data_IF_643607134620
#
_entry.id   IF_643607134620
#
_cell.length_a   1.000
_cell.length_b   1.000
_cell.length_c   1.000
_cell.angle_alpha   90.00
_cell.angle_beta   90.00
_cell.angle_gamma   90.00
#
_symmetry.space_group_name_H-M   'P 1'
#
loop_
_entity.id
_entity.type
_entity.pdbx_description
1 polymer ?
#
# COMPACT_ATOMS: atom_id res chain seq x y z
N UNK A 1 2.02 -11.65 -36.89
CA UNK A 1 2.95 -12.51 -36.59
C UNK A 1 3.61 -11.77 -35.25
N UNK A 2 3.19 -12.38 -34.32
CA UNK A 2 4.18 -13.60 -34.04
C UNK A 2 5.66 -12.81 -33.49
N UNK A 3 6.14 -12.69 -32.55
CA UNK A 3 6.01 -14.13 -31.27
C UNK A 3 6.71 -13.94 -30.29
N UNK A 4 5.52 -14.23 -28.91
CA UNK A 4 6.06 -15.71 -28.17
C UNK A 4 7.77 -15.87 -27.49
N UNK A 5 8.38 -15.73 -26.66
CA UNK A 5 7.24 -16.74 -25.39
C UNK A 5 7.89 -16.32 -24.01
N UNK A 6 7.11 -16.58 -22.92
CA UNK A 6 7.11 -17.96 -22.36
C UNK A 6 8.41 -18.47 -21.77
N UNK A 7 8.51 -18.23 -20.04
CA UNK A 7 9.45 -19.16 -19.68
C UNK A 7 8.30 -19.26 -17.97
N UNK A 8 8.36 -20.20 -18.24
CA UNK A 8 7.32 -20.78 -16.41
C UNK A 8 8.28 -21.78 -16.32
N UNK A 9 8.98 -21.82 -14.79
CA UNK A 9 9.51 -23.13 -13.96
C UNK A 9 10.22 -22.56 -12.85
N UNK A 10 9.53 -22.08 -12.12
CA UNK A 10 9.34 -23.11 -10.71
C UNK A 10 10.54 -23.56 -10.02
N UNK A 11 10.72 -23.42 -8.81
CA UNK A 11 11.19 -24.78 -8.01
C UNK A 11 13.08 -24.32 -7.25
N UNK A 12 12.57 -24.52 -5.54
CA UNK A 12 14.00 -24.92 -4.87
C UNK A 12 14.83 -23.82 -3.91
N UNK A 13 14.26 -23.85 -2.65
CA UNK A 13 15.22 -22.74 -1.49
C UNK A 13 16.23 -23.70 -1.72
N UNK A 14 17.29 -22.80 -1.09
CA UNK A 14 18.99 -23.03 -0.49
C UNK A 14 19.46 -22.13 -0.48
N UNK A 15 19.73 -21.22 0.60
CA UNK A 15 20.82 -21.29 1.02
C UNK A 15 21.68 -20.48 0.62
N UNK A 16 22.20 -19.42 1.93
CA UNK A 16 23.47 -18.49 2.41
C UNK A 16 24.62 -18.04 1.30
N UNK A 17 24.87 -16.94 2.21
CA UNK A 17 26.61 -16.41 2.06
C UNK A 17 26.49 -15.85 0.59
N UNK A 18 26.23 -14.36 1.24
CA UNK A 18 27.54 -13.32 1.12
C UNK A 18 28.57 -12.99 0.25
N UNK A 19 28.90 -12.08 -0.17
CA UNK A 19 30.47 -11.57 -0.48
C UNK A 19 30.89 -12.32 -1.12
N UNK A 20 31.39 -11.80 -2.74
CA UNK A 20 32.22 -10.50 -2.73
C UNK A 20 32.04 -10.15 -4.12
N UNK A 21 32.33 -8.72 -4.10
CA UNK A 21 32.27 -8.27 -5.03
C UNK A 21 34.32 -7.42 -4.80
N UNK A 22 34.98 -8.05 -5.51
CA UNK A 22 36.02 -7.26 -5.69
C UNK A 22 36.88 -6.73 -7.66
N UNK A 23 36.79 -5.41 -7.68
CA UNK A 23 37.04 -4.86 -8.97
C UNK A 23 38.50 -3.94 -8.53
N UNK A 24 39.57 -4.50 -9.18
CA UNK A 24 40.17 -3.73 -9.98
C UNK A 24 41.22 -2.96 -9.40
N UNK A 25 42.82 -3.03 -9.33
CA UNK A 25 43.63 -1.81 -9.56
C UNK A 25 45.02 -2.36 -9.59
N UNK A 26 45.88 -2.28 -10.46
CA UNK A 26 47.42 -2.70 -11.26
C UNK A 26 48.28 -1.69 -10.69
N UNK A 27 48.96 -1.57 -10.26
CA UNK A 27 50.19 -0.74 -9.38
C UNK A 27 51.15 -0.84 -8.56
N UNK A 28 52.33 -1.10 -8.35
CA UNK A 28 53.74 -0.95 -8.42
C UNK A 28 53.80 0.03 -6.98
N UNK A 29 54.66 -1.07 -6.19
CA UNK A 29 56.65 -0.74 -5.69
C UNK A 29 55.99 -0.67 -3.93
N UNK A 30 56.54 -0.95 -3.10
CA UNK A 30 56.92 -0.87 -1.53
C UNK A 30 57.96 0.07 -1.50
N UNK A 31 56.90 0.75 0.18
CA UNK A 31 57.80 1.25 1.44
C UNK A 31 56.82 1.11 2.61
N UNK A 32 57.74 1.38 3.96
CA UNK A 32 56.99 0.44 4.70
C UNK A 32 56.70 1.72 5.90
N UNK A 33 55.08 1.76 5.92
CA UNK A 33 54.45 2.36 6.88
C UNK A 33 53.72 1.57 7.83
N UNK A 34 53.62 1.77 8.85
CA UNK A 34 53.10 1.51 10.31
C UNK A 34 51.95 0.46 9.46
N UNK A 35 51.92 -0.42 10.76
CA UNK A 35 50.55 -1.40 11.23
C UNK A 35 49.06 -0.51 11.54
N UNK A 36 48.26 -0.76 10.80
CA UNK A 36 46.96 0.13 10.92
C UNK A 36 46.56 -1.14 11.77
N UNK A 37 45.68 -0.40 12.83
CA UNK A 37 45.09 -1.40 13.88
C UNK A 37 43.58 -1.25 13.25
N UNK A 38 43.33 -2.73 13.05
CA UNK A 38 41.65 -3.22 12.30
C UNK A 38 41.08 -3.20 13.21
N UNK A 39 40.46 -1.81 13.05
CA UNK A 39 39.21 -1.13 14.01
C UNK A 39 38.15 -2.89 13.46
N UNK A 40 38.22 -3.69 14.23
CA UNK A 40 36.82 -4.80 14.28
C UNK A 40 35.65 -4.27 14.32
N UNK A 41 34.67 -4.14 13.31
CA UNK A 41 33.55 -3.61 13.23
C UNK A 41 33.05 -4.47 13.86
N UNK A 42 32.40 -4.63 15.63
CA UNK A 42 31.63 -5.62 15.81
C UNK A 42 30.44 -5.81 15.15
N UNK A 43 30.14 -7.42 14.85
CA UNK A 43 28.92 -7.68 13.90
C UNK A 43 27.90 -7.92 14.84
N UNK A 44 26.98 -7.52 15.36
CA UNK A 44 26.05 -7.12 16.12
C UNK A 44 25.19 -5.92 15.52
N UNK A 45 24.24 -6.03 14.24
CA UNK A 45 23.22 -5.38 14.25
C UNK A 45 22.43 -5.85 15.43
N UNK A 46 21.55 -4.61 16.11
CA UNK A 46 21.17 -5.27 17.17
C UNK A 46 19.83 -5.78 16.52
N UNK A 47 18.96 -7.16 16.04
CA UNK A 47 17.69 -7.21 16.07
C UNK A 47 16.77 -6.56 16.75
N UNK A 48 16.88 -5.06 16.69
CA UNK A 48 15.78 -4.32 17.09
C UNK A 48 14.28 -5.53 16.89
N UNK A 49 13.88 -6.21 17.69
CA UNK A 49 12.90 -6.66 17.76
C UNK A 49 11.56 -5.66 17.22
N UNK A 50 11.25 -6.04 16.17
CA UNK A 50 10.33 -5.16 15.04
C UNK A 50 8.48 -5.68 16.15
N UNK A 51 8.23 -5.13 17.24
CA UNK A 51 7.28 -5.56 17.95
C UNK A 51 6.62 -4.89 16.70
N UNK A 52 5.34 -5.46 16.22
CA UNK A 52 4.35 -5.22 15.07
C UNK A 52 3.55 -4.34 16.55
N UNK A 53 3.32 -2.73 15.55
CA UNK A 53 1.96 -2.05 16.51
C UNK A 53 0.95 -2.57 16.58
N UNK A 54 0.44 -2.34 17.57
CA UNK A 54 -1.04 -3.09 18.48
C UNK A 54 -1.40 -2.46 17.23
N UNK A 55 -2.90 -3.28 16.96
CA UNK A 55 -4.03 -2.65 16.30
C UNK A 55 -4.54 -2.38 17.18
N UNK A 56 -5.10 -1.36 16.74
CA UNK A 56 -6.29 -0.22 17.65
C UNK A 56 -7.64 -1.03 17.21
N UNK A 57 -8.75 -1.34 17.88
CA UNK A 57 -9.89 -2.45 18.14
C UNK A 57 -11.02 -1.07 18.15
N UNK A 58 -12.49 -1.64 17.29
CA UNK A 58 -13.32 -0.93 17.85
C UNK A 58 -14.12 -1.52 18.73
N UNK A 59 -14.16 -0.72 19.83
CA UNK A 59 -15.37 -1.27 21.34
C UNK A 59 -16.62 -0.82 20.94
N UNK A 60 -17.83 -2.16 21.46
CA UNK A 60 -18.99 -2.57 21.12
C UNK A 60 -19.32 -2.89 22.62
N UNK A 61 -20.43 -2.23 22.67
CA UNK A 61 -21.03 -2.78 24.04
C UNK A 61 -22.39 -3.08 24.03
N UNK A 62 -22.31 -4.32 24.67
CA UNK A 62 -24.00 -4.64 24.77
C UNK A 62 -24.17 -5.71 26.33
N UNK A 63 -25.55 -5.65 26.83
CA UNK A 63 -25.64 -5.23 27.89
C UNK A 63 -24.46 -5.28 29.67
N UNK A 64 -23.82 -4.66 29.38
CA UNK A 64 -22.56 -3.85 29.53
C UNK A 64 -21.15 -4.57 29.47
N UNK A 65 -21.48 -5.47 28.43
CA UNK A 65 -20.26 -6.29 27.81
C UNK A 65 -19.57 -5.92 26.95
N UNK A 66 -18.30 -5.49 26.86
CA UNK A 66 -17.95 -5.10 25.86
C UNK A 66 -17.20 -6.17 24.85
N UNK A 67 -17.55 -5.35 23.54
CA UNK A 67 -16.49 -6.60 22.76
C UNK A 67 -15.76 -5.36 21.72
N UNK A 68 -14.52 -6.17 21.66
CA UNK A 68 -13.39 -5.38 20.70
C UNK A 68 -13.07 -6.65 19.38
N UNK A 69 -13.56 -5.29 18.19
CA UNK A 69 -13.19 -5.75 16.64
C UNK A 69 -12.72 -4.85 16.15
N UNK A 70 -12.01 -5.90 14.95
CA UNK A 70 -11.26 -4.89 14.28
C UNK A 70 -11.71 -5.35 12.78
N UNK A 71 -11.48 -4.53 11.39
CA UNK A 71 -11.87 -4.79 10.92
C UNK A 71 -9.90 -4.96 9.88
N UNK A 72 -9.57 -6.16 10.12
CA UNK A 72 -8.40 -6.57 8.81
C UNK A 72 -8.40 -7.02 7.76
N UNK A 73 -7.48 -6.63 6.53
CA UNK A 73 -7.70 -7.27 5.67
C UNK A 73 -9.16 -7.50 4.94
N UNK A 74 -10.03 -6.67 4.96
CA UNK A 74 -11.53 -7.12 5.05
C UNK A 74 -12.27 -7.88 5.44
N UNK A 75 -11.11 -8.32 6.27
CA UNK A 75 -12.22 -9.54 7.19
C UNK A 75 -12.29 -9.19 8.85
N UNK A 76 -13.37 -9.12 8.90
CA UNK A 76 -13.75 -9.30 10.80
C UNK A 76 -13.02 -9.54 11.93
N UNK A 77 -12.56 -9.31 13.05
CA UNK A 77 -11.51 -10.17 14.00
C UNK A 77 -12.76 -9.59 14.61
N UNK A 78 -12.61 -10.72 15.76
CA UNK A 78 -14.00 -10.40 17.14
C UNK A 78 -12.50 -10.89 18.42
N UNK A 79 -12.29 -10.39 19.61
CA UNK A 79 -11.61 -10.81 20.85
C UNK A 79 -12.35 -11.97 21.16
N UNK A 80 -11.79 -13.22 21.34
CA UNK A 80 -12.37 -14.90 21.99
C UNK A 80 -12.90 -14.60 23.18
N UNK A 81 -11.83 -13.42 23.83
CA UNK A 81 -12.36 -13.96 25.56
C UNK A 81 -13.65 -12.89 25.69
N UNK A 82 -14.33 -11.92 24.67
CA UNK A 82 -14.96 -10.83 24.69
C UNK A 82 -16.65 -11.71 24.24
N UNK A 83 -15.85 -12.86 23.03
CA UNK A 83 -17.22 -13.50 23.02
C UNK A 83 -17.66 -14.02 23.86
N UNK A 84 -16.83 -14.87 24.20
CA UNK A 84 -17.13 -15.84 25.33
C UNK A 84 -17.59 -15.48 26.57
N UNK A 85 -17.23 -14.09 26.86
CA UNK A 85 -18.48 -13.25 28.06
C UNK A 85 -19.77 -13.17 27.66
N UNK A 86 -19.84 -12.50 26.31
CA UNK A 86 -21.18 -12.62 25.53
C UNK A 86 -21.88 -13.55 25.93
N UNK A 87 -21.15 -14.84 25.32
CA UNK A 87 -22.16 -16.44 25.24
C UNK A 87 -22.40 -16.77 26.58
N UNK A 88 -21.75 -16.54 27.71
CA UNK A 88 -21.72 -16.23 29.06
C UNK A 88 -21.12 -17.89 29.25
N UNK A 89 -19.92 -18.37 28.27
CA UNK A 89 -19.31 -19.39 28.70
C UNK A 89 -17.22 -19.07 28.32
N UNK A 90 -16.57 -19.92 29.47
CA UNK A 90 -15.25 -19.70 28.51
C UNK A 90 -14.75 -20.54 27.86
N UNK A 91 -14.37 -19.68 26.70
CA UNK A 91 -13.70 -20.17 25.50
C UNK A 91 -12.67 -21.05 25.89
N UNK A 92 -12.42 -22.22 25.99
CA UNK A 92 -10.95 -22.67 26.64
C UNK A 92 -10.47 -22.84 25.45
N UNK A 93 -9.46 -23.24 25.09
CA UNK A 93 -7.93 -23.47 24.10
C UNK A 93 -8.32 -24.72 23.76
N UNK A 94 -8.89 -25.09 24.11
CA UNK A 94 -9.57 -26.63 23.60
C UNK A 94 -10.96 -26.47 22.86
N UNK A 95 -11.71 -25.35 22.99
CA UNK A 95 -13.22 -24.95 21.92
C UNK A 95 -12.45 -24.01 21.21
N UNK A 96 -11.09 -23.69 21.28
CA UNK A 96 -10.89 -22.66 19.68
C UNK A 96 -10.25 -23.44 19.05
N UNK A 97 -9.26 -24.09 19.71
CA UNK A 97 -8.55 -25.05 18.58
C UNK A 97 -9.56 -26.28 17.77
N UNK A 98 -10.80 -26.33 17.80
CA UNK A 98 -12.01 -27.14 16.90
C UNK A 98 -11.92 -26.04 15.43
N UNK A 99 -11.81 -24.73 15.41
CA UNK A 99 -11.77 -23.75 14.65
C UNK A 99 -10.82 -24.37 13.51
N UNK A 100 -10.85 -23.87 12.28
CA UNK A 100 -9.99 -23.88 11.47
C UNK A 100 -8.88 -22.39 11.43
N UNK A 101 -7.89 -23.07 11.05
CA UNK A 101 -6.38 -22.00 11.25
C UNK A 101 -7.09 -20.45 10.55
N UNK A 102 -8.03 -20.27 9.58
CA UNK A 102 -8.21 -18.89 8.60
C UNK A 102 -9.49 -18.35 10.27
N UNK A 103 -9.70 -19.05 10.69
CA UNK A 103 -11.35 -18.79 11.45
C UNK A 103 -10.27 -18.10 12.76
N UNK A 104 -9.17 -18.50 13.29
CA UNK A 104 -8.77 -17.81 14.59
C UNK A 104 -7.11 -17.22 14.38
N UNK A 105 -6.99 -15.97 14.76
CA UNK A 105 -5.33 -15.73 14.97
C UNK A 105 -5.29 -14.60 15.94
N UNK A 106 -3.99 -14.63 16.66
CA UNK A 106 -3.37 -14.26 17.39
C UNK A 106 -3.05 -12.86 17.02
N UNK A 107 -3.61 -11.67 17.63
CA UNK A 107 -3.30 -10.54 17.18
C UNK A 107 -2.31 -9.40 18.06
N UNK A 108 -1.57 -8.92 18.01
CA UNK A 108 -1.48 -7.59 19.45
C UNK A 108 -2.64 -6.33 19.19
N UNK A 109 -3.14 -6.23 20.12
CA UNK A 109 -4.19 -5.49 19.95
C UNK A 109 -3.94 -4.49 21.36
N UNK A 110 -4.54 -2.87 20.69
CA UNK A 110 -4.66 -2.24 21.97
C UNK A 110 -5.86 -2.64 23.16
N UNK A 111 -5.86 -3.28 24.06
CA UNK A 111 -6.76 -4.00 24.88
C UNK A 111 -6.85 -3.43 25.94
N UNK A 112 -8.19 -2.08 26.16
CA UNK A 112 -7.69 -1.57 27.67
C UNK A 112 -6.94 -0.35 27.75
N UNK A 113 -6.63 -0.16 26.80
CA UNK A 113 -5.35 1.41 26.39
C UNK A 113 -3.92 0.39 26.53
N UNK A 114 -3.62 -0.94 26.30
CA UNK A 114 -2.49 -1.63 26.67
C UNK A 114 -2.47 -2.93 25.59
N UNK A 115 -1.07 -2.56 25.23
CA UNK A 115 -0.91 -3.51 23.99
C UNK A 115 -0.78 -5.27 24.52
N UNK A 116 -1.73 -5.96 24.24
CA UNK A 116 -2.11 -7.13 24.49
C UNK A 116 -1.93 -7.97 23.34
N UNK A 117 -1.29 -9.72 23.93
CA UNK A 117 -1.83 -10.33 22.50
C UNK A 117 -2.97 -11.31 23.07
N UNK A 118 -4.09 -10.98 21.90
CA UNK A 118 -5.21 -11.55 22.61
C UNK A 118 -5.57 -12.46 20.98
N UNK A 119 -6.25 -13.23 21.05
CA UNK A 119 -6.82 -14.77 20.48
C UNK A 119 -7.78 -13.95 19.76
N UNK A 120 -7.64 -13.55 18.42
CA UNK A 120 -9.09 -12.63 17.60
C UNK A 120 -9.92 -14.36 16.42
N UNK A 121 -10.87 -14.08 16.69
CA UNK A 121 -11.92 -14.99 15.80
C UNK A 121 -12.52 -14.37 14.78
N UNK A 122 -12.31 -15.10 13.28
CA UNK A 122 -12.68 -14.47 12.50
C UNK A 122 -14.56 -14.68 12.29
N UNK A 123 -15.13 -13.55 11.86
CA UNK A 123 -16.66 -13.77 11.33
C UNK A 123 -17.12 -15.08 11.56
N UNK A 124 -16.77 -16.23 10.60
CA UNK A 124 -16.90 -17.64 10.70
C UNK A 124 -16.67 -18.40 11.45
N UNK A 125 -15.59 -18.22 12.13
CA UNK A 125 -15.10 -18.74 13.74
C UNK A 125 -16.14 -18.56 14.72
N UNK A 126 -16.49 -17.42 14.69
CA UNK A 126 -17.74 -17.04 16.10
C UNK A 126 -19.10 -17.39 15.77
N UNK A 127 -19.34 -17.57 14.11
CA UNK A 127 -20.61 -18.21 13.92
C UNK A 127 -20.68 -19.58 14.06
N UNK A 128 -19.31 -20.30 13.88
CA UNK A 128 -18.93 -21.68 14.01
C UNK A 128 -19.00 -22.39 15.52
N UNK A 129 -18.40 -21.31 16.38
CA UNK A 129 -18.91 -21.68 17.77
C UNK A 129 -20.09 -21.14 18.05
N UNK A 130 -20.77 -20.44 17.97
CA UNK A 130 -22.60 -20.61 17.95
C UNK A 130 -23.64 -21.35 17.84
N UNK A 131 -22.51 -22.17 16.39
CA UNK A 131 -23.58 -23.39 16.17
C UNK A 131 -23.14 -24.41 17.32
N UNK A 132 -21.58 -25.00 17.40
CA UNK A 132 -21.12 -25.56 18.41
C UNK A 132 -21.27 -25.64 19.38
N UNK A 133 -21.79 -24.60 20.29
CA UNK A 133 -22.29 -24.16 21.47
C UNK A 133 -23.52 -23.70 21.61
N UNK A 134 -24.43 -24.06 20.89
CA UNK A 134 -26.15 -23.42 20.74
C UNK A 134 -26.64 -23.23 22.43
N UNK A 135 -26.87 -21.67 22.66
CA UNK A 135 -27.77 -21.52 23.55
C UNK A 135 -28.38 -21.02 23.24
N UNK A 136 -30.03 -20.92 23.61
CA UNK A 136 -31.02 -20.03 23.07
C UNK A 136 -31.12 -18.54 23.15
N UNK A 137 -30.27 -18.49 24.13
CA UNK A 137 -29.82 -16.64 24.49
C UNK A 137 -28.65 -16.28 23.34
N UNK A 138 -28.05 -16.88 22.64
CA UNK A 138 -27.11 -16.39 21.47
C UNK A 138 -27.42 -16.46 20.35
N UNK A 139 -29.35 -16.41 19.75
CA UNK A 139 -29.88 -15.94 19.41
C UNK A 139 -29.77 -14.71 19.13
N UNK A 140 -29.98 -13.75 20.12
CA UNK A 140 -29.74 -12.15 20.06
C UNK A 140 -28.39 -11.79 20.28
N UNK A 141 -27.36 -12.66 20.57
CA UNK A 141 -25.82 -12.52 20.30
C UNK A 141 -25.73 -12.14 18.40
N UNK A 142 -25.75 -13.53 18.04
CA UNK A 142 -25.86 -13.96 16.43
C UNK A 142 -26.61 -12.69 15.62
N UNK A 143 -28.02 -11.88 15.75
CA UNK A 143 -28.38 -11.33 15.22
C UNK A 143 -27.96 -9.73 15.72
N UNK A 144 -27.12 -9.82 16.81
CA UNK A 144 -26.40 -8.00 17.23
C UNK A 144 -25.58 -8.54 16.25
N UNK A 145 -24.45 -9.15 16.60
CA UNK A 145 -23.41 -9.37 15.52
C UNK A 145 -23.76 -9.25 13.99
N UNK A 146 -24.32 -9.68 13.35
CA UNK A 146 -24.71 -9.72 12.06
C UNK A 146 -25.54 -8.32 11.36
N UNK A 147 -26.50 -7.91 12.47
CA UNK A 147 -26.99 -6.95 11.96
C UNK A 147 -26.23 -5.07 12.50
N UNK A 148 -25.58 -5.59 13.35
CA UNK A 148 -25.09 -4.23 14.15
C UNK A 148 -23.29 -4.11 13.85
N UNK A 149 -23.43 -4.99 14.78
CA UNK A 149 -21.59 -4.93 14.55
C UNK A 149 -20.43 -5.19 13.40
N UNK A 150 -21.21 -6.43 12.63
CA UNK A 150 -20.22 -6.54 11.39
C UNK A 150 -20.61 -5.18 10.37
N UNK A 151 -22.31 -4.47 10.01
CA UNK A 151 -22.27 -3.83 9.07
C UNK A 151 -21.23 -2.06 9.89
N UNK A 152 -21.50 -1.95 11.12
CA UNK A 152 -20.64 -0.75 11.51
C UNK A 152 -19.44 -0.70 11.52
N UNK A 153 -18.76 -2.01 11.41
CA UNK A 153 -17.16 -1.91 11.39
C UNK A 153 -17.01 -2.07 9.70
N UNK A 154 -17.97 -2.54 9.05
CA UNK A 154 -17.23 -1.97 7.70
C UNK A 154 -17.44 -0.98 7.44
N UNK A 155 -18.56 0.01 7.54
CA UNK A 155 -19.11 1.01 7.24
C UNK A 155 -17.46 1.86 7.92
N UNK A 156 -17.52 1.80 9.25
CA UNK A 156 -16.11 2.37 9.55
C UNK A 156 -14.74 2.64 8.66
N UNK A 157 -14.28 0.97 8.35
CA UNK A 157 -13.03 1.40 7.49
C UNK A 157 -13.22 2.37 6.07
N UNK A 158 -14.91 2.11 5.65
CA UNK A 158 -15.30 2.62 4.23
C UNK A 158 -15.28 3.85 4.66
N UNK A 159 -15.56 4.53 5.76
CA UNK A 159 -15.39 6.06 6.46
C UNK A 159 -13.50 6.40 6.20
N UNK A 160 -13.34 5.42 6.92
CA UNK A 160 -11.55 6.05 7.11
C UNK A 160 -10.83 5.44 6.08
N UNK A 161 -10.94 4.56 4.99
CA UNK A 161 -10.39 4.65 3.54
C UNK A 161 -11.22 5.06 2.82
N UNK A 162 -10.38 6.34 1.89
CA UNK A 162 -11.37 7.12 0.91
C UNK A 162 -12.05 5.99 -0.50
N UNK A 163 -12.25 5.15 0.12
CA UNK A 163 -13.00 3.99 -1.10
C UNK A 163 -14.38 4.28 -1.45
N UNK A 164 -14.93 5.39 -0.51
CA UNK A 164 -16.29 5.92 -1.49
C UNK A 164 -16.24 6.50 -2.41
N UNK A 165 -16.96 6.35 -3.59
CA UNK A 165 -17.14 7.47 -4.30
C UNK A 165 -17.38 9.12 -3.87
N UNK A 166 -16.26 9.93 -3.54
CA UNK A 166 -16.94 11.04 -2.74
C UNK A 166 -16.56 12.14 -4.30
N UNK A 167 -17.98 13.16 -4.87
CA UNK A 167 -18.53 13.88 -5.94
C UNK A 167 -17.69 15.10 -5.10
N UNK A 168 -16.78 15.87 -5.51
CA UNK A 168 -15.91 16.85 -5.54
C UNK A 168 -16.36 18.00 -6.90
N UNK A 169 -16.34 19.00 -6.41
CA UNK A 169 -16.19 20.27 -7.45
C UNK A 169 -15.29 21.09 -7.26
N UNK A 170 -14.37 20.73 -8.45
CA UNK A 170 -12.56 21.31 -8.20
C UNK A 170 -12.85 22.93 -9.34
N UNK A 171 -12.41 24.11 -8.28
CA UNK A 171 -12.79 25.41 -8.93
C UNK A 171 -12.02 25.27 -10.01
N UNK A 172 -11.61 25.60 -11.35
CA UNK A 172 -10.49 25.97 -12.17
C UNK A 172 -10.97 27.05 -12.98
N UNK A 173 -10.16 28.21 -13.16
CA UNK A 173 -9.80 29.72 -13.50
C UNK A 173 -10.96 30.25 -14.22
N UNK A 174 -11.32 29.26 -15.32
CA UNK A 174 -12.98 29.78 -15.64
C UNK A 174 -14.06 28.57 -15.54
N UNK A 175 -13.96 27.70 -14.84
CA UNK A 175 -15.14 26.77 -14.45
C UNK A 175 -14.86 25.98 -13.36
N UNK A 176 -16.08 24.94 -12.81
CA UNK A 176 -16.36 24.16 -11.70
C UNK A 176 -16.16 22.71 -12.62
N UNK A 177 -15.20 21.89 -12.51
CA UNK A 177 -15.51 20.41 -12.96
C UNK A 177 -15.90 19.23 -11.69
N UNK A 178 -16.81 18.33 -12.03
CA UNK A 178 -16.62 17.49 -11.09
C UNK A 178 -15.88 16.60 -11.42
N UNK A 179 -15.04 16.23 -10.01
CA UNK A 179 -13.87 15.54 -9.85
C UNK A 179 -14.80 13.99 -8.86
N UNK A 180 -14.66 13.30 -9.45
CA UNK A 180 -14.60 11.89 -8.39
C UNK A 180 -13.72 11.25 -7.70
N UNK A 181 -13.40 11.16 -6.63
CA UNK A 181 -12.34 10.49 -6.19
C UNK A 181 -12.64 9.16 -5.49
N UNK A 182 -11.65 8.91 -6.22
CA UNK A 182 -12.16 7.15 -5.89
C UNK A 182 -11.18 6.15 -5.70
N UNK A 183 -10.86 5.82 -4.28
CA UNK A 183 -9.69 5.01 -3.94
C UNK A 183 -8.02 5.86 -3.82
N UNK A 184 -8.34 7.13 -3.54
CA UNK A 184 -7.33 7.98 -2.71
C UNK A 184 -6.88 8.70 -4.69
N UNK A 185 -7.35 8.47 -6.19
CA UNK A 185 -7.49 9.31 -7.41
C UNK A 185 -8.73 9.83 -7.24
N UNK A 186 -7.81 10.96 -8.41
CA UNK A 186 -9.11 12.41 -8.53
C UNK A 186 -9.53 11.39 -10.15
N UNK A 187 -10.96 11.36 -10.66
CA UNK A 187 -11.45 11.13 -11.84
C UNK A 187 -12.14 12.20 -12.55
N UNK A 188 -11.93 12.82 -13.53
CA UNK A 188 -12.65 13.72 -14.32
C UNK A 188 -13.70 13.23 -15.14
N UNK A 189 -14.78 13.22 -15.59
CA UNK A 189 -15.44 12.99 -16.96
C UNK A 189 -15.01 13.01 -17.74
N UNK A 190 -14.81 12.05 -19.01
CA UNK A 190 -13.99 11.91 -19.85
C UNK A 190 -14.76 13.00 -21.01
N UNK A 191 -15.99 13.65 -20.78
CA UNK A 191 -16.27 14.83 -21.79
C UNK A 191 -16.20 16.30 -21.36
N UNK A 192 -15.44 16.21 -20.37
CA UNK A 192 -14.86 17.65 -19.63
C UNK A 192 -13.33 17.67 -20.12
N UNK A 193 -12.81 16.63 -20.66
CA UNK A 193 -11.52 16.71 -20.74
C UNK A 193 -11.40 17.91 -22.16
N UNK A 194 -11.84 17.86 -22.84
CA UNK A 194 -12.05 18.94 -23.95
C UNK A 194 -11.65 20.26 -23.83
N UNK A 195 -12.27 20.53 -22.64
CA UNK A 195 -12.50 21.83 -21.79
C UNK A 195 -11.15 22.05 -21.39
N UNK A 196 -10.15 21.20 -20.66
CA UNK A 196 -9.19 21.24 -19.79
C UNK A 196 -8.25 21.38 -20.69
N UNK A 197 -8.22 21.13 -22.07
CA UNK A 197 -6.80 21.08 -23.37
C UNK A 197 -7.59 22.17 -23.65
N UNK A 198 -8.63 23.05 -23.98
CA UNK A 198 -8.36 24.55 -24.51
C UNK A 198 -7.05 25.45 -24.06
N UNK A 199 -7.11 25.53 -22.64
CA UNK A 199 -6.65 26.54 -22.20
C UNK A 199 -4.81 26.31 -22.28
N UNK A 200 -4.41 25.45 -22.78
CA UNK A 200 -3.25 24.43 -22.39
C UNK A 200 -2.22 24.86 -24.01
N UNK A 201 -3.32 25.24 -25.03
CA UNK A 201 -2.20 26.28 -26.11
C UNK A 201 -1.58 27.32 -25.92
N UNK A 202 -1.85 27.48 -24.85
CA UNK A 202 -1.12 29.39 -24.21
C UNK A 202 0.32 29.02 -23.41
N UNK A 203 0.52 27.47 -23.44
CA UNK A 203 1.75 27.18 -22.85
C UNK A 203 2.50 27.60 -23.70
N UNK A 204 3.38 29.03 -24.20
CA UNK A 204 4.07 29.42 -24.64
C UNK A 204 5.32 29.30 -24.00
N UNK A 205 6.27 27.25 -24.18
CA UNK A 205 7.26 26.91 -24.34
C UNK A 205 7.46 28.01 -25.90
N UNK A 206 8.89 28.55 -25.47
CA UNK A 206 9.63 29.24 -25.98
C UNK A 206 10.22 28.66 -27.41
N UNK A 207 9.35 28.46 -28.72
CA UNK A 207 9.78 27.88 -29.79
C UNK A 207 10.93 28.17 -30.14
N UNK A 208 11.83 27.36 -29.36
CA UNK A 208 13.75 27.54 -29.99
C UNK A 208 13.61 27.43 -31.30
N UNK A 209 13.89 28.35 -32.02
CA UNK A 209 13.70 28.32 -33.29
C UNK A 209 15.04 27.42 -33.99
N UNK A 210 14.80 26.56 -34.52
CA UNK A 210 15.63 25.57 -34.84
C UNK A 210 16.76 25.98 -35.45
N UNK A 211 17.93 24.96 -35.02
CA UNK A 211 19.30 25.60 -34.88
C UNK A 211 19.84 26.09 -36.61
N UNK A 212 19.08 25.32 -37.06
CA UNK A 212 19.42 24.85 -38.66
C UNK A 212 18.84 26.14 -39.48
N UNK A 213 17.88 27.06 -39.21
CA UNK A 213 18.20 28.15 -39.84
C UNK A 213 19.24 29.23 -39.84
N UNK A 214 19.69 29.39 -38.95
CA UNK A 214 20.90 30.26 -38.80
C UNK A 214 21.81 29.25 -39.64
N UNK A 215 22.11 28.47 -39.54
CA UNK A 215 23.01 27.14 -40.35
C UNK A 215 22.52 27.68 -42.11
N UNK A 216 21.52 27.46 -42.58
CA UNK A 216 20.95 27.91 -43.80
C UNK A 216 21.22 29.30 -44.17
N UNK A 217 21.34 30.36 -43.52
CA UNK A 217 21.62 31.36 -43.73
C UNK A 217 23.04 32.03 -44.01
N UNK A 218 23.83 31.20 -43.33
CA UNK A 218 25.54 30.70 -43.53
C UNK A 218 25.61 30.63 -44.88
N UNK A 219 25.23 29.48 -45.76
CA UNK A 219 25.52 28.82 -47.00
C UNK A 219 25.02 29.60 -48.22
N UNK A 220 23.82 30.60 -47.52
CA UNK A 220 23.82 31.23 -48.69
C UNK A 220 24.42 32.62 -49.30
N UNK A 221 25.25 32.72 -48.81
CA UNK A 221 26.21 33.98 -48.33
C UNK A 221 28.24 33.48 -49.56
N UNK A 222 27.80 32.37 -49.92
CA UNK A 222 28.72 32.17 -50.90
C UNK A 222 28.73 31.55 -52.19
N UNK A 223 27.59 31.95 -52.81
CA UNK A 223 27.30 32.15 -54.55
C UNK A 223 26.84 32.80 -55.08
N UNK A 224 27.13 34.63 -54.85
CA UNK A 224 27.39 35.24 -56.02
C UNK A 224 28.86 36.51 -56.56
N UNK A 225 29.61 35.96 -56.23
CA UNK A 225 30.53 36.88 -56.74
C UNK A 225 31.49 35.81 -58.24
N UNK A 226 31.20 36.47 -59.81
CA UNK A 226 31.06 37.09 -60.63
C UNK A 226 30.69 37.25 -61.59
N UNK A 227 29.81 37.78 -62.02
CA UNK A 227 30.02 39.16 -62.71
C UNK A 227 30.79 39.03 -64.37
N UNK A 228 30.02 39.25 -64.87
CA UNK A 228 30.38 38.46 -66.32
C UNK A 228 30.83 39.95 -67.01
N UNK A 229 31.63 40.05 -67.81
CA UNK A 229 32.35 41.48 -68.69
C UNK A 229 33.34 40.62 -69.80
N UNK A 230 32.35 41.02 -70.56
CA UNK A 230 32.79 41.35 -71.88
C UNK A 230 31.74 42.52 -71.84
N UNK A 231 32.38 43.97 -72.35
CA UNK A 231 33.65 44.48 -73.02
C UNK A 231 33.53 45.88 -72.93
N UNK A 232 34.60 47.02 -72.57
CA UNK A 232 35.15 48.02 -73.47
C UNK A 232 36.57 47.93 -73.26
#
# INVERSE_FOLDING_TARGET
>A
MLALAMYAQSCVSKELLVGISLVLYVGSRPSPISYVEVMEMPAEIPHRSVTPDPCSPTVFTRHNLPLHALLLENQTWFCARDIGRLMGVHLSDRMVSKLDKDQRRVLWIEYWRKPEKQMMLSESGVYALLVYHYVPGNRLLREWLTHQVIPALRDAETSANTGLPMLSLLDWPEMSLSLLHWQNEGWIRLRDMPYLLHDHTQWRVPVAKPWWRRVAQMFQSSKHSMGWMTRL
#
